data_IF_585561785913
#
_entry.id   IF_585561785913
#
_cell.length_a   1.000
_cell.length_b   1.000
_cell.length_c   1.000
_cell.angle_alpha   90.00
_cell.angle_beta   90.00
_cell.angle_gamma   90.00
#
_symmetry.space_group_name_H-M   'P 1'
#
loop_
_entity.id
_entity.type
_entity.pdbx_description
1 polymer ?
#
# COMPACT_ATOMS: atom_id res chain seq x y z
N UNK A 1 -3.26 -28.02 2.36
CA UNK A 1 -1.90 -27.83 0.94
C UNK A 1 -1.52 -26.35 0.66
N UNK A 2 -0.26 -26.05 1.32
CA UNK A 2 0.12 -24.59 0.92
C UNK A 2 -0.48 -23.77 0.50
N UNK A 3 -0.72 -22.75 0.94
CA UNK A 3 -1.21 -21.15 -0.34
C UNK A 3 -0.59 -21.37 -1.27
N UNK A 4 1.06 -20.81 -1.12
CA UNK A 4 2.00 -20.68 -2.22
C UNK A 4 1.07 -22.13 -3.35
N UNK A 5 1.06 -23.62 -2.83
CA UNK A 5 0.27 -24.58 -3.89
C UNK A 5 -0.64 -23.96 -4.42
N UNK A 6 -1.68 -23.87 -3.91
CA UNK A 6 -2.88 -23.39 -4.38
C UNK A 6 -3.31 -22.50 -5.22
N UNK A 7 -2.11 -21.34 -4.97
CA UNK A 7 -1.53 -20.19 -6.10
C UNK A 7 -1.15 -20.58 -7.04
N UNK A 8 -0.23 -21.62 -7.22
CA UNK A 8 0.00 -21.83 -8.65
C UNK A 8 -0.32 -23.22 -9.16
N UNK A 9 -1.36 -24.22 -8.35
CA UNK A 9 -2.00 -24.45 -9.08
C UNK A 9 -3.70 -23.98 -10.14
N UNK A 10 -3.60 -22.63 -9.41
CA UNK A 10 -4.91 -22.25 -10.34
C UNK A 10 -4.06 -20.90 -11.00
N UNK A 11 -2.88 -21.18 -11.19
CA UNK A 11 -2.28 -20.09 -12.27
C UNK A 11 -1.63 -21.15 -13.16
N UNK A 12 -1.60 -22.30 -13.04
CA UNK A 12 -1.56 -23.44 -14.28
C UNK A 12 -2.80 -23.99 -14.77
N UNK A 13 -3.83 -23.60 -14.50
CA UNK A 13 -5.43 -23.87 -14.80
C UNK A 13 -5.37 -22.75 -15.76
N UNK A 14 -5.20 -21.49 -15.11
CA UNK A 14 -5.53 -20.28 -16.18
C UNK A 14 -4.25 -20.66 -17.47
N UNK A 15 -3.53 -20.88 -17.07
CA UNK A 15 -2.16 -21.27 -18.67
C UNK A 15 -3.03 -22.31 -19.18
N UNK A 16 -3.62 -23.16 -19.03
CA UNK A 16 -4.31 -24.51 -19.90
C UNK A 16 -5.36 -23.55 -20.49
N UNK A 17 -6.46 -23.10 -19.71
CA UNK A 17 -7.56 -22.00 -20.04
C UNK A 17 -7.59 -21.29 -21.45
N UNK A 18 -6.11 -20.51 -21.15
CA UNK A 18 -5.34 -19.79 -22.03
C UNK A 18 -5.06 -20.37 -23.52
N UNK A 19 -4.61 -21.52 -23.04
CA UNK A 19 -3.78 -22.53 -24.17
C UNK A 19 -4.64 -22.62 -24.58
N UNK A 20 -5.73 -23.25 -24.51
CA UNK A 20 -7.41 -23.75 -25.73
C UNK A 20 -8.33 -22.59 -25.69
N UNK A 21 -7.38 -21.63 -26.03
CA UNK A 21 -8.56 -20.14 -25.94
C UNK A 21 -8.18 -20.14 -27.31
N UNK A 22 -9.49 -19.91 -27.62
CA UNK A 22 -9.18 -19.60 -29.66
C UNK A 22 -10.79 -18.45 -29.64
N UNK A 23 -10.58 -17.43 -30.42
CA UNK A 23 -11.56 -16.69 -31.25
C UNK A 23 -12.67 -17.06 -30.80
N UNK A 24 -13.17 -18.28 -31.06
CA UNK A 24 -14.60 -18.85 -30.87
C UNK A 24 -15.22 -19.05 -29.91
N UNK A 25 -14.61 -19.42 -28.53
CA UNK A 25 -14.50 -19.85 -27.59
C UNK A 25 -14.43 -18.64 -26.28
N UNK A 26 -13.60 -17.16 -26.66
CA UNK A 26 -12.79 -16.63 -25.99
C UNK A 26 -14.27 -15.93 -25.10
N UNK A 27 -15.26 -15.88 -25.27
CA UNK A 27 -16.42 -15.42 -24.41
C UNK A 27 -16.87 -16.16 -23.57
N UNK A 28 -17.03 -18.06 -23.55
CA UNK A 28 -16.88 -18.28 -22.79
C UNK A 28 -16.00 -18.57 -21.46
N UNK A 29 -14.90 -18.79 -22.31
CA UNK A 29 -13.29 -18.68 -21.07
C UNK A 29 -13.25 -17.35 -20.16
N UNK A 30 -13.75 -16.58 -21.17
CA UNK A 30 -13.63 -15.06 -19.87
C UNK A 30 -14.16 -14.86 -18.58
N UNK A 31 -15.40 -15.84 -18.18
CA UNK A 31 -16.31 -16.36 -17.39
C UNK A 31 -15.35 -16.73 -16.39
N UNK A 32 -14.53 -17.82 -17.01
CA UNK A 32 -14.11 -18.92 -16.26
C UNK A 32 -12.48 -17.93 -15.59
N UNK A 33 -11.93 -17.36 -16.70
CA UNK A 33 -10.55 -16.80 -16.27
C UNK A 33 -10.64 -15.75 -14.98
N UNK A 34 -12.44 -14.93 -15.27
CA UNK A 34 -12.63 -13.56 -13.86
C UNK A 34 -12.81 -14.38 -12.76
N UNK A 35 -13.12 -15.90 -12.56
CA UNK A 35 -13.24 -16.44 -11.30
C UNK A 35 -12.07 -16.94 -10.95
N UNK A 36 -11.12 -17.45 -12.14
CA UNK A 36 -9.82 -17.92 -11.27
C UNK A 36 -9.24 -16.59 -10.94
N UNK A 37 -8.90 -15.20 -11.15
CA UNK A 37 -8.85 -14.15 -10.67
C UNK A 37 -9.37 -13.49 -9.33
N UNK A 38 -10.52 -13.80 -9.28
CA UNK A 38 -11.17 -13.70 -7.79
C UNK A 38 -10.86 -14.73 -6.84
N UNK A 39 -10.40 -15.54 -7.46
CA UNK A 39 -9.88 -16.78 -5.86
C UNK A 39 -8.60 -16.44 -5.94
N UNK A 40 -7.40 -15.98 -7.03
CA UNK A 40 -5.87 -15.75 -6.93
C UNK A 40 -6.32 -14.40 -5.38
N UNK A 41 -7.51 -13.70 -5.83
CA UNK A 41 -7.28 -12.43 -4.75
C UNK A 41 -7.91 -12.67 -3.52
N UNK A 42 -8.79 -13.66 -3.21
CA UNK A 42 -9.49 -14.03 -1.93
C UNK A 42 -8.13 -15.26 -1.52
N UNK A 43 -7.21 -15.91 -2.27
CA UNK A 43 -5.71 -16.66 -1.64
C UNK A 43 -4.81 -15.44 -1.04
N UNK A 44 -4.78 -14.24 -2.31
CA UNK A 44 -3.75 -12.90 -1.61
C UNK A 44 -4.53 -12.69 -0.58
N UNK A 45 -5.76 -12.13 0.21
CA UNK A 45 -6.37 -11.76 1.75
C UNK A 45 -6.23 -12.78 1.88
N UNK A 46 -6.22 -13.97 2.23
CA UNK A 46 -6.01 -14.56 3.32
C UNK A 46 -4.41 -14.78 3.55
N UNK A 47 -3.21 -14.78 2.34
CA UNK A 47 -2.14 -14.80 2.81
C UNK A 47 -1.33 -13.46 3.68
N UNK A 48 -2.28 -12.45 3.48
CA UNK A 48 -1.91 -11.00 4.09
C UNK A 48 -2.83 -11.58 5.82
N UNK A 49 -3.92 -11.76 5.94
CA UNK A 49 -4.47 -12.29 7.54
C UNK A 49 -3.42 -13.25 7.71
N UNK A 50 -2.97 -14.32 7.45
CA UNK A 50 -2.34 -15.53 7.84
C UNK A 50 -0.76 -14.74 8.55
N UNK A 51 -0.48 -13.84 7.53
CA UNK A 51 1.31 -12.68 8.08
C UNK A 51 0.21 -12.11 9.13
N UNK A 52 -0.85 -11.62 9.19
CA UNK A 52 -1.01 -10.83 10.26
C UNK A 52 -0.95 -11.40 11.86
N UNK A 53 -2.22 -12.73 11.93
CA UNK A 53 -1.95 -14.10 12.51
C UNK A 53 -0.79 -14.79 13.02
N UNK A 54 -0.20 -14.17 12.18
CA UNK A 54 1.48 -15.38 13.42
C UNK A 54 2.03 -14.12 14.12
N UNK A 55 1.62 -12.72 13.73
CA UNK A 55 1.36 -11.63 15.20
C UNK A 55 0.59 -11.28 16.17
N UNK A 56 -0.60 -12.11 15.99
CA UNK A 56 -1.82 -12.03 16.85
C UNK A 56 -1.90 -13.46 17.80
N UNK A 57 -1.44 -14.62 17.38
CA UNK A 57 -1.54 -15.66 18.11
C UNK A 57 -0.65 -15.84 19.83
N UNK A 58 -0.42 -15.05 20.17
CA UNK A 58 0.12 -14.53 21.21
C UNK A 58 -0.53 -14.10 22.46
N UNK A 59 -1.80 -13.53 21.79
CA UNK A 59 -3.08 -12.53 22.47
C UNK A 59 -4.46 -13.17 21.87
N UNK A 60 -5.04 -13.88 22.90
CA UNK A 60 -6.63 -13.54 23.25
C UNK A 60 -7.23 -15.09 22.57
N UNK A 61 -7.35 -16.42 23.51
CA UNK A 61 -8.46 -16.88 23.93
C UNK A 61 -9.64 -16.03 24.38
N UNK A 62 -10.58 -15.46 23.58
CA UNK A 62 -11.74 -15.85 24.00
C UNK A 62 -12.81 -14.90 23.39
N UNK A 63 -13.72 -15.84 23.11
CA UNK A 63 -15.05 -15.11 22.40
C UNK A 63 -15.16 -15.26 20.62
N UNK A 64 -15.81 -16.28 20.49
CA UNK A 64 -17.19 -16.68 19.87
C UNK A 64 -18.10 -15.72 19.73
N UNK A 65 -18.35 -16.26 18.30
CA UNK A 65 -19.75 -16.13 17.64
C UNK A 65 -20.25 -14.74 17.32
N UNK A 66 -20.57 -14.53 16.10
CA UNK A 66 -21.65 -14.94 14.99
C UNK A 66 -21.51 -13.73 13.81
N UNK A 67 -21.65 -14.58 13.15
CA UNK A 67 -23.02 -15.54 12.26
C UNK A 67 -23.33 -14.61 10.64
N UNK A 68 -23.70 -15.32 9.72
CA UNK A 68 -23.76 -14.88 8.37
C UNK A 68 -24.02 -13.95 7.34
N UNK A 69 -23.38 -15.16 6.19
CA UNK A 69 -23.76 -14.74 4.59
C UNK A 69 -24.42 -13.08 4.44
N UNK A 70 -23.79 -12.79 3.05
CA UNK A 70 -23.76 -12.14 1.73
C UNK A 70 -23.72 -13.24 0.61
N UNK A 71 -24.78 -14.22 -0.15
CA UNK A 71 -25.19 -13.87 -1.34
C UNK A 71 -24.92 -12.47 -2.60
N UNK A 72 -24.35 -13.43 -3.43
CA UNK A 72 -23.91 -13.08 -4.45
C UNK A 72 -25.13 -12.68 -5.55
N UNK A 73 -24.86 -11.58 -6.45
CA UNK A 73 -25.32 -11.09 -7.87
C UNK A 73 -24.61 -9.87 -8.46
N UNK A 74 -24.17 -10.62 -9.56
CA UNK A 74 -23.60 -10.31 -10.56
C UNK A 74 -23.90 -8.78 -11.11
N UNK A 75 -23.34 -8.30 -11.79
CA UNK A 75 -23.05 -7.74 -13.56
C UNK A 75 -22.32 -6.55 -13.48
N UNK A 76 -21.37 -7.06 -14.59
CA UNK A 76 -21.42 -6.73 -16.26
C UNK A 76 -21.41 -5.72 -16.89
N UNK A 77 -20.34 -5.17 -17.56
CA UNK A 77 -20.08 -4.07 -18.83
C UNK A 77 -20.13 -2.62 -18.22
N UNK A 78 -19.22 -1.93 -18.83
CA UNK A 78 -18.59 -2.06 -20.14
C UNK A 78 -17.45 -1.07 -19.97
N UNK A 79 -16.10 -1.82 -20.97
CA UNK A 79 -15.09 -1.30 -20.99
C UNK A 79 -14.53 -0.60 -22.18
N UNK A 80 -14.38 0.69 -22.10
CA UNK A 80 -14.54 1.83 -23.42
C UNK A 80 -12.53 2.15 -23.47
N UNK A 81 -12.05 1.93 -24.29
CA UNK A 81 -10.64 1.81 -25.06
C UNK A 81 -10.28 3.50 -24.80
N UNK A 82 -9.41 3.91 -24.36
CA UNK A 82 -8.24 4.80 -25.42
C UNK A 82 -7.27 5.05 -24.89
N UNK A 83 -5.79 4.86 -25.68
CA UNK A 83 -4.92 5.67 -25.78
C UNK A 83 -3.62 6.16 -24.75
N UNK A 84 -2.88 5.39 -24.40
CA UNK A 84 -1.37 5.80 -24.53
C UNK A 84 -1.24 7.22 -24.75
N UNK A 85 -0.58 7.85 -24.03
CA UNK A 85 0.32 9.17 -24.82
C UNK A 85 1.10 9.22 -23.74
N UNK A 86 2.39 9.56 -24.45
CA UNK A 86 3.76 9.30 -23.59
C UNK A 86 3.92 10.48 -23.26
N UNK A 87 4.51 11.65 -22.48
CA UNK A 87 5.66 12.31 -22.09
C UNK A 87 5.55 12.98 -20.71
N UNK A 88 6.90 12.02 -20.11
CA UNK A 88 7.85 13.11 -18.99
C UNK A 88 9.19 12.16 -18.70
N UNK A 89 10.02 12.89 -19.61
CA UNK A 89 11.37 12.63 -19.36
C UNK A 89 11.80 12.26 -18.50
N UNK A 90 12.48 11.42 -18.74
CA UNK A 90 13.76 10.51 -18.06
C UNK A 90 14.77 11.18 -18.07
N UNK A 91 14.90 11.80 -16.84
CA UNK A 91 16.08 13.25 -16.46
C UNK A 91 17.65 12.03 -16.15
N UNK A 92 18.32 12.02 -16.71
CA UNK A 92 19.60 11.48 -16.65
C UNK A 92 20.29 12.32 -15.17
N UNK A 93 20.00 11.04 -14.06
CA UNK A 93 20.79 11.69 -13.12
C UNK A 93 22.28 11.51 -13.09
N UNK A 94 23.08 11.88 -12.70
CA UNK A 94 24.77 11.85 -12.33
C UNK A 94 24.84 10.81 -10.77
N UNK A 95 25.97 10.36 -11.04
CA UNK A 95 26.57 10.02 -9.59
C UNK A 95 26.68 10.60 -8.31
N UNK A 96 25.58 10.35 -7.50
CA UNK A 96 25.36 11.34 -6.32
C UNK A 96 26.67 10.64 -5.31
N UNK A 97 27.57 11.44 -5.24
CA UNK A 97 28.63 11.87 -4.41
C UNK A 97 28.72 12.04 -2.94
N UNK A 98 27.68 11.94 -2.44
CA UNK A 98 27.91 12.85 -0.76
C UNK A 98 26.43 12.26 0.02
N UNK A 99 26.90 10.94 -0.11
CA UNK A 99 25.60 10.27 1.09
C UNK A 99 26.25 10.27 2.45
N UNK A 100 25.57 10.69 3.49
CA UNK A 100 26.28 11.08 4.60
C UNK A 100 27.05 9.71 5.62
N UNK A 101 28.30 9.51 6.29
CA UNK A 101 28.42 8.28 6.43
C UNK A 101 27.27 7.71 7.36
N UNK A 102 27.01 6.28 7.29
CA UNK A 102 26.28 5.33 8.25
C UNK A 102 26.76 5.39 9.80
N UNK A 103 26.17 6.56 10.68
CA UNK A 103 26.87 6.73 12.31
C UNK A 103 26.52 5.38 12.93
N UNK A 104 27.71 5.05 14.11
CA UNK A 104 27.54 4.04 14.68
C UNK A 104 26.97 4.43 15.61
N UNK A 105 26.38 3.31 16.40
CA UNK A 105 26.05 3.59 17.86
C UNK A 105 26.75 3.30 18.58
N UNK A 106 27.06 3.92 19.96
CA UNK A 106 27.96 3.35 21.05
C UNK A 106 28.40 1.97 21.11
N UNK A 107 27.91 0.83 20.48
CA UNK A 107 27.97 -0.34 20.52
C UNK A 107 28.58 -0.88 18.85
N UNK A 108 28.71 0.45 18.43
CA UNK A 108 29.40 -0.20 17.23
C UNK A 108 28.37 -0.54 15.97
N UNK A 109 27.40 -1.00 15.71
CA UNK A 109 26.23 -0.65 14.83
C UNK A 109 26.32 0.39 14.18
N UNK A 110 25.79 -0.24 12.73
CA UNK A 110 25.48 1.01 12.17
C UNK A 110 24.47 1.21 11.60
N UNK A 111 23.91 2.52 11.67
CA UNK A 111 22.29 3.06 12.12
C UNK A 111 22.40 3.73 10.34
N UNK A 112 21.34 3.95 10.43
CA UNK A 112 21.18 4.46 8.62
C UNK A 112 19.84 5.39 8.79
N UNK A 113 19.92 6.67 8.07
CA UNK A 113 18.87 7.40 8.28
C UNK A 113 17.71 7.27 6.94
N UNK A 114 16.60 7.39 7.93
CA UNK A 114 15.11 7.38 6.70
C UNK A 114 14.59 8.28 6.83
N UNK A 115 14.63 8.41 5.21
CA UNK A 115 13.81 9.11 4.70
C UNK A 115 12.01 9.07 4.47
N UNK A 116 11.19 9.53 5.03
CA UNK A 116 9.59 9.18 5.14
C UNK A 116 9.47 10.28 3.80
N UNK A 117 8.89 9.49 2.98
CA UNK A 117 7.98 9.62 1.60
C UNK A 117 6.78 10.11 1.77
N UNK A 118 6.33 9.63 0.59
CA UNK A 118 4.04 9.91 1.17
C UNK A 118 3.76 8.78 1.19
N UNK A 119 3.91 7.57 0.74
CA UNK A 119 4.17 6.32 1.49
C UNK A 119 5.03 5.56 1.51
N UNK A 120 4.90 4.96 2.77
CA UNK A 120 6.55 4.67 3.31
C UNK A 120 7.41 5.15 3.35
N UNK A 121 8.81 4.61 2.78
CA UNK A 121 9.78 5.70 3.27
C UNK A 121 11.51 4.91 2.58
N UNK A 122 12.62 5.25 3.00
CA UNK A 122 13.84 5.10 2.43
C UNK A 122 14.89 5.08 3.16
N UNK A 123 15.70 4.49 3.07
CA UNK A 123 17.23 3.91 3.31
C UNK A 123 18.13 4.20 2.41
N UNK A 124 18.39 5.41 1.64
CA UNK A 124 19.17 5.21 0.71
C UNK A 124 20.55 4.00 0.68
N UNK A 125 21.42 4.88 1.79
CA UNK A 125 22.38 3.94 1.88
C UNK A 125 22.65 2.42 1.69
N UNK A 126 21.26 1.77 2.05
CA UNK A 126 21.27 0.46 1.74
C UNK A 126 20.30 -0.35 0.58
N UNK A 127 19.64 1.01 -0.17
CA UNK A 127 18.74 0.85 -1.04
C UNK A 127 17.26 0.32 -0.43
N UNK A 128 17.22 0.26 0.79
CA UNK A 128 16.30 0.06 1.18
C UNK A 128 14.88 0.57 1.28
N UNK A 129 13.52 -0.32 0.84
CA UNK A 129 12.63 0.38 1.21
C UNK A 129 11.95 0.29 2.56
N UNK A 130 10.94 1.49 3.02
CA UNK A 130 10.78 0.91 4.24
C UNK A 130 8.91 0.88 4.38
N UNK A 131 8.55 -0.22 4.83
CA UNK A 131 7.13 -0.03 4.57
C UNK A 131 6.03 0.87 5.23
N UNK A 132 5.24 1.02 5.21
CA UNK A 132 4.47 1.51 6.22
C UNK A 132 4.11 1.39 7.43
N UNK A 133 3.91 -0.04 7.16
CA UNK A 133 3.41 -1.12 8.77
C UNK A 133 4.18 -0.97 9.62
N UNK A 134 5.22 -0.63 9.24
CA UNK A 134 6.92 -0.49 9.85
C UNK A 134 6.80 0.43 10.62
N UNK A 135 6.60 1.86 9.63
CA UNK A 135 6.87 2.87 10.44
C UNK A 135 5.77 3.28 11.34
N UNK A 136 4.18 3.27 11.02
CA UNK A 136 3.47 2.99 12.27
C UNK A 136 3.42 2.34 13.40
N UNK A 137 4.06 0.94 13.44
CA UNK A 137 4.63 0.59 14.59
C UNK A 137 5.63 0.43 15.47
N UNK A 138 6.47 1.48 14.59
CA UNK A 138 7.62 2.06 15.56
C UNK A 138 7.32 3.25 15.79
N UNK A 139 6.46 4.46 15.15
CA UNK A 139 6.31 5.21 14.92
C UNK A 139 7.42 6.43 14.62
N UNK A 140 7.99 5.78 13.08
CA UNK A 140 9.47 6.59 12.77
C UNK A 140 8.77 7.89 12.00
N UNK A 141 9.66 8.86 12.39
CA UNK A 141 9.70 10.47 12.09
C UNK A 141 10.41 10.75 11.23
N UNK A 142 10.24 11.15 10.33
CA UNK A 142 11.30 11.54 8.60
C UNK A 142 12.78 12.18 9.54
N UNK A 143 13.78 11.31 8.87
CA UNK A 143 15.31 11.63 9.27
C UNK A 143 15.34 10.85 10.98
N UNK A 144 14.24 9.95 11.65
CA UNK A 144 15.02 9.08 12.41
C UNK A 144 16.20 8.30 11.64
N UNK A 145 16.61 7.54 12.67
CA UNK A 145 18.09 6.51 12.58
C UNK A 145 17.17 4.91 12.43
N UNK A 146 17.33 4.27 11.95
CA UNK A 146 17.05 3.09 12.19
C UNK A 146 18.40 1.82 11.68
N UNK A 147 18.58 0.68 12.52
CA UNK A 147 19.03 -0.05 12.38
C UNK A 147 17.94 -0.94 11.11
N UNK A 148 18.70 -1.25 10.24
CA UNK A 148 18.53 -2.78 9.13
C UNK A 148 19.08 -4.01 9.25
N UNK A 149 18.86 -4.87 9.57
CA UNK A 149 18.64 -6.38 9.76
C UNK A 149 18.92 -7.22 8.39
N UNK A 150 19.17 -7.62 7.48
CA UNK A 150 19.11 -8.38 6.57
C UNK A 150 18.13 -9.66 6.89
N UNK A 151 17.13 -9.91 6.35
CA UNK A 151 16.71 -10.95 6.38
C UNK A 151 16.17 -12.37 5.24
N UNK A 152 16.51 -11.72 4.17
CA UNK A 152 15.86 -12.22 2.62
C UNK A 152 17.12 -11.53 1.37
N UNK A 153 17.44 -12.10 0.75
CA UNK A 153 18.28 -11.93 -0.15
C UNK A 153 18.09 -12.22 -1.65
N UNK A 154 17.16 -11.93 -2.31
CA UNK A 154 17.13 -12.61 -3.76
C UNK A 154 17.20 -11.50 -5.17
N UNK A 155 18.37 -11.83 -5.40
CA UNK A 155 19.08 -11.34 -5.98
C UNK A 155 19.50 -9.66 -5.46
N UNK A 156 18.73 -8.96 -6.25
CA UNK A 156 19.11 -7.48 -6.19
C UNK A 156 18.38 -6.83 -5.34
N UNK A 157 16.95 -7.32 -4.96
CA UNK A 157 15.84 -7.31 -4.18
C UNK A 157 16.27 -7.79 -2.44
N UNK A 158 16.96 -6.61 -1.41
CA UNK A 158 17.61 -7.06 -0.66
C UNK A 158 16.28 -6.74 0.84
N UNK A 159 15.57 -7.45 1.76
CA UNK A 159 14.46 -6.95 2.76
C UNK A 159 15.16 -7.07 3.99
N UNK A 160 14.74 -6.34 4.67
CA UNK A 160 15.72 -5.66 5.80
C UNK A 160 14.13 -5.77 7.00
N UNK A 161 14.72 -6.43 8.15
CA UNK A 161 14.22 -5.91 9.47
C UNK A 161 14.57 -4.81 10.05
N UNK A 162 13.36 -3.80 10.19
CA UNK A 162 13.94 -2.31 10.79
C UNK A 162 13.79 -1.92 12.09
N UNK A 163 14.50 -1.42 12.97
CA UNK A 163 14.07 -0.85 14.46
C UNK A 163 14.51 0.29 14.16
N UNK A 164 13.55 1.18 14.96
CA UNK A 164 14.79 2.37 15.43
C UNK A 164 15.70 1.84 16.62
N UNK A 165 16.49 2.74 15.50
CA UNK A 165 18.13 3.25 16.48
C UNK A 165 18.36 4.77 17.43
N UNK A 166 18.09 5.54 16.63
CA UNK A 166 17.92 6.95 17.59
C UNK A 166 16.71 7.79 16.77
N UNK A 167 16.25 8.72 17.69
CA UNK A 167 15.58 9.73 17.21
C UNK A 167 15.99 10.60 16.34
N UNK A 168 15.57 11.68 15.67
CA UNK A 168 15.91 12.76 14.88
C UNK A 168 15.64 13.83 16.32
N UNK A 169 16.68 14.93 16.43
CA UNK A 169 16.93 15.60 17.65
C UNK A 169 16.29 16.60 17.50
N UNK A 170 15.76 17.10 16.58
CA UNK A 170 14.80 18.01 16.12
C UNK A 170 13.96 17.13 14.51
N UNK A 171 12.48 17.81 14.78
CA UNK A 171 11.84 17.18 13.83
C UNK A 171 12.16 18.12 12.63
N UNK A 172 12.92 16.98 11.83
CA UNK A 172 13.82 17.54 10.58
C UNK A 172 11.96 18.61 9.62
N UNK A 173 11.95 19.53 9.13
CA UNK A 173 11.27 20.30 8.19
C UNK A 173 10.66 19.24 7.15
N UNK A 174 9.74 18.84 6.84
CA UNK A 174 9.13 18.44 5.67
C UNK A 174 7.51 18.98 5.41
N UNK A 175 7.31 18.95 4.01
CA UNK A 175 6.30 19.46 2.81
C UNK A 175 5.67 18.40 3.08
N UNK A 176 5.49 17.21 3.36
CA UNK A 176 4.70 15.82 3.64
C UNK A 176 3.75 16.22 4.22
N UNK A 177 2.48 16.57 3.72
CA UNK A 177 1.18 16.86 5.18
C UNK A 177 0.53 15.29 4.82
N UNK A 178 0.06 14.86 6.02
CA UNK A 178 -0.69 14.08 6.23
C UNK A 178 -1.99 14.47 6.98
N UNK A 179 -3.57 13.72 6.79
CA UNK A 179 -4.79 13.82 6.92
C UNK A 179 -5.54 12.66 7.39
N UNK A 180 -5.27 12.31 8.49
CA UNK A 180 -5.75 11.18 8.73
C UNK A 180 -7.53 10.63 9.26
N UNK A 181 -8.06 9.47 9.11
CA UNK A 181 -9.22 9.11 9.58
C UNK A 181 -10.32 9.94 8.68
N UNK A 182 -10.30 9.92 7.40
CA UNK A 182 -10.71 10.26 6.09
C UNK A 182 -11.68 9.19 5.68
N UNK A 183 -12.85 9.80 5.99
CA UNK A 183 -14.28 8.60 5.56
C UNK A 183 -14.09 9.03 3.84
N UNK A 184 -14.35 7.56 3.28
CA UNK A 184 -14.49 7.54 1.46
C UNK A 184 -16.25 7.56 1.50
N UNK A 185 -16.76 8.93 0.20
CA UNK A 185 -17.49 8.82 -0.07
C UNK A 185 -17.81 8.29 -1.82
N UNK A 186 -18.52 7.69 -1.97
CA UNK A 186 -18.84 7.45 -3.31
C UNK A 186 -19.53 8.85 -3.94
N UNK A 187 -19.05 9.48 -5.32
CA UNK A 187 -19.54 10.19 -6.03
C UNK A 187 -19.40 9.77 -7.26
N UNK A 188 -20.71 8.95 -7.77
CA UNK A 188 -20.84 8.14 -9.07
C UNK A 188 -19.88 7.22 -9.11
N UNK A 189 -18.63 7.25 -10.32
CA UNK A 189 -17.84 6.59 -10.15
C UNK A 189 -16.87 6.25 -9.55
N UNK A 190 -16.51 7.75 -8.88
CA UNK A 190 -15.39 8.18 -8.20
C UNK A 190 -15.82 7.95 -6.73
N UNK A 191 -14.23 7.46 -5.88
CA UNK A 191 -14.22 7.83 -4.46
C UNK A 191 -13.71 8.92 -3.98
N UNK A 192 -13.89 9.83 -3.61
CA UNK A 192 -13.49 10.92 -2.61
C UNK A 192 -13.80 10.96 -1.06
N UNK A 193 -12.87 11.75 -0.89
CA UNK A 193 -12.44 12.25 0.85
C UNK A 193 -13.21 13.72 0.62
N UNK A 194 -14.02 14.18 1.44
CA UNK A 194 -14.15 15.83 1.90
C UNK A 194 -14.49 15.83 2.99
N UNK A 195 -14.27 15.22 4.16
CA UNK A 195 -14.49 15.19 5.43
C UNK A 195 -13.07 13.84 6.63
N UNK A 196 -12.81 14.28 7.49
CA UNK A 196 -11.95 13.98 8.38
C UNK A 196 -12.54 13.88 9.85
N UNK A 197 -12.08 12.48 10.39
CA UNK A 197 -13.01 12.05 12.16
C UNK A 197 -11.95 12.75 12.63
N UNK A 198 -10.30 13.23 12.28
CA UNK A 198 -9.65 13.43 13.36
C UNK A 198 -9.23 15.41 13.64
N UNK A 199 -9.26 15.92 14.70
CA UNK A 199 -9.23 17.12 14.73
C UNK A 199 -8.66 18.05 13.82
N UNK A 200 -7.48 17.62 13.46
CA UNK A 200 -6.54 18.15 12.29
C UNK A 200 -6.90 18.24 11.14
N UNK A 201 -7.54 16.65 10.67
CA UNK A 201 -7.62 16.74 8.97
C UNK A 201 -9.03 17.82 8.95
N UNK A 202 -10.43 17.71 10.21
CA UNK A 202 -11.75 18.43 10.49
C UNK A 202 -11.25 19.89 9.99
N UNK A 203 -10.26 20.56 10.60
CA UNK A 203 -9.85 22.03 10.91
C UNK A 203 -8.85 22.49 9.31
N UNK A 204 -8.48 21.11 8.83
CA UNK A 204 -8.05 21.27 7.31
C UNK A 204 -9.12 21.89 6.44
N UNK A 205 -9.96 20.69 6.53
CA UNK A 205 -11.34 20.69 5.90
C UNK A 205 -12.61 22.06 5.86
N UNK A 206 -12.35 22.46 6.99
CA UNK A 206 -12.72 23.60 7.58
C UNK A 206 -12.52 24.91 6.74
N UNK A 207 -11.25 25.13 6.99
CA UNK A 207 -10.23 26.08 6.14
C UNK A 207 -10.14 25.67 4.34
N UNK A 208 -10.65 25.02 4.07
CA UNK A 208 -10.71 24.44 2.64
C UNK A 208 -12.31 23.78 2.53
N UNK A 209 -13.30 24.61 2.49
CA UNK A 209 -14.54 23.67 2.33
C UNK A 209 -14.84 23.32 0.92
N UNK A 210 -14.16 23.67 0.24
CA UNK A 210 -14.41 22.98 -1.17
C UNK A 210 -13.70 22.15 -1.76
N UNK A 211 -13.06 21.98 -1.24
CA UNK A 211 -11.49 20.69 -1.13
C UNK A 211 -12.17 19.69 -1.14
N UNK A 212 -11.99 18.48 -1.98
CA UNK A 212 -12.27 17.37 -2.54
C UNK A 212 -11.41 16.45 -2.89
N UNK A 213 -10.62 15.80 -2.48
CA UNK A 213 -9.51 14.70 -2.82
C UNK A 213 -10.74 13.62 -3.63
N UNK A 214 -10.15 13.68 -4.87
CA UNK A 214 -10.60 12.22 -5.93
C UNK A 214 -9.45 11.36 -5.53
N UNK A 215 -10.26 10.55 -5.37
CA UNK A 215 -8.94 9.24 -5.22
C UNK A 215 -8.54 8.57 -6.31
N UNK A 216 -7.42 8.04 -6.51
CA UNK A 216 -6.77 7.65 -7.78
C UNK A 216 -7.31 6.19 -7.76
N UNK A 217 -7.40 5.98 -9.27
CA UNK A 217 -8.06 4.76 -9.56
C UNK A 217 -7.03 3.55 -9.13
N UNK A 218 -5.64 3.69 -8.73
CA UNK A 218 -4.56 3.02 -8.70
C UNK A 218 -4.72 2.56 -7.20
N UNK A 219 -5.35 3.50 -6.28
CA UNK A 219 -5.22 3.38 -4.99
C UNK A 219 -6.25 2.32 -4.98
N UNK A 220 -7.47 2.78 -5.24
CA UNK A 220 -8.70 2.13 -5.06
C UNK A 220 -8.97 0.68 -5.29
N UNK A 221 -7.89 0.06 -6.66
CA UNK A 221 -7.52 -1.54 -7.39
C UNK A 221 -6.95 -1.79 -6.38
N UNK A 222 -5.69 -1.17 -5.98
CA UNK A 222 -4.48 -1.63 -5.08
C UNK A 222 -4.74 -1.97 -3.40
N UNK A 223 -5.42 -0.84 -3.02
CA UNK A 223 -6.28 -1.13 -1.71
C UNK A 223 -7.39 -1.62 -1.58
N UNK A 224 -7.95 -2.00 -2.54
CA UNK A 224 -9.38 -2.74 -2.33
C UNK A 224 -10.81 -1.52 -1.22
N UNK A 225 -10.37 -0.11 -2.14
CA UNK A 225 -10.74 0.85 -1.31
C UNK A 225 -12.74 0.61 -1.39
N UNK A 226 -13.64 0.63 -1.25
CA UNK A 226 -14.81 0.55 -0.84
C UNK A 226 -15.87 2.09 -0.51
N UNK A 227 -16.92 2.52 -0.37
CA UNK A 227 -17.22 3.25 0.27
C UNK A 227 -17.74 2.79 1.71
N UNK A 228 -17.26 4.53 2.63
CA UNK A 228 -17.25 3.91 3.77
C UNK A 228 -15.84 3.74 4.38
N UNK A 229 -15.02 3.16 3.81
CA UNK A 229 -13.27 2.81 4.21
C UNK A 229 -13.21 4.36 5.08
N UNK A 230 -12.19 4.34 6.04
CA UNK A 230 -11.39 4.80 6.35
C UNK A 230 -9.90 4.82 6.31
N UNK A 231 -9.85 5.92 5.97
CA UNK A 231 -8.18 5.69 5.13
C UNK A 231 -7.61 7.54 5.40
N UNK A 232 -5.94 7.10 5.52
CA UNK A 232 -5.32 8.47 5.62
C UNK A 232 -4.76 8.72 4.38
N UNK A 233 -4.68 9.93 4.29
CA UNK A 233 -3.88 10.25 3.02
C UNK A 233 -2.80 11.39 3.28
N UNK A 234 -1.94 11.37 2.24
CA UNK A 234 -0.45 12.17 2.36
C UNK A 234 -0.47 12.62 0.76
N UNK A 235 -0.45 14.15 0.82
CA UNK A 235 0.52 14.86 -0.09
C UNK A 235 1.67 15.79 0.37
N UNK A 236 2.33 16.36 -0.93
CA UNK A 236 3.14 17.33 -0.49
C UNK A 236 2.79 18.48 -0.24
N UNK A 237 2.97 19.73 0.83
CA UNK A 237 2.67 21.40 0.22
C UNK A 237 2.59 21.80 -1.18
N UNK A 238 1.50 22.54 -1.47
CA UNK A 238 1.60 22.79 -3.01
C UNK A 238 1.34 21.97 -4.11
N UNK A 239 0.95 20.78 -3.73
CA UNK A 239 0.50 19.52 -4.78
C UNK A 239 -0.21 18.68 -3.89
N UNK A 240 -2.02 19.02 -3.89
CA UNK A 240 -2.53 18.33 -3.22
C UNK A 240 -3.16 17.27 -4.45
N UNK A 241 -2.91 17.45 -5.80
CA UNK A 241 -3.47 16.61 -6.56
C UNK A 241 -2.66 15.43 -6.85
N UNK A 242 -1.68 15.71 -6.14
CA UNK A 242 -1.42 14.32 -6.40
C UNK A 242 -0.97 13.20 -5.02
N UNK A 243 -2.20 13.34 -4.10
CA UNK A 243 -2.39 12.16 -3.12
C UNK A 243 -2.14 11.15 -3.00
N UNK A 244 -1.80 10.49 -2.17
CA UNK A 244 -1.66 9.09 -1.97
C UNK A 244 -1.98 8.27 -0.88
N UNK A 245 -3.07 7.60 -1.08
CA UNK A 245 -3.69 7.00 0.25
C UNK A 245 -2.72 5.94 0.71
N UNK A 246 -2.43 6.16 2.21
CA UNK A 246 -0.81 5.65 2.27
C UNK A 246 -1.33 4.65 4.10
N UNK A 247 -2.90 4.58 4.26
CA UNK A 247 -3.08 3.37 5.17
C UNK A 247 -4.80 3.23 5.25
N UNK A 248 -5.47 2.21 5.18
CA UNK A 248 -6.79 1.60 5.36
C UNK A 248 -6.62 1.44 6.85
N UNK A 249 -7.76 1.97 7.50
CA UNK A 249 -7.85 1.25 8.91
C UNK A 249 -9.29 0.10 8.72
N UNK A 250 -8.83 -1.16 9.56
CA UNK A 250 -9.66 -1.79 9.53
C UNK A 250 -10.50 -2.00 10.76
#
# INVERSE_FOLDING_TARGET
MSYVKMFEMVKNEMIEVLEDTTLDNFPEKIDVLSAHIDLMHSLTRLTFYKQNESVSNELLTDKMNADVSLNSSESKGDFESLQETQDTKFSTEEPIKDLPPSLKDDGGRSMYLFERKLEGGYVAKINGYVPEAIIRKQGLQHHDYVYAQEIESSGERKRFLYSLAKRAEESAPTDRVQISLCMLESRGKQLIVRESMDSTGEDFFKKHPNLEFVIQERDITRLFLEEGDLVDIAFYEGNIENQKVIWVHH
#
